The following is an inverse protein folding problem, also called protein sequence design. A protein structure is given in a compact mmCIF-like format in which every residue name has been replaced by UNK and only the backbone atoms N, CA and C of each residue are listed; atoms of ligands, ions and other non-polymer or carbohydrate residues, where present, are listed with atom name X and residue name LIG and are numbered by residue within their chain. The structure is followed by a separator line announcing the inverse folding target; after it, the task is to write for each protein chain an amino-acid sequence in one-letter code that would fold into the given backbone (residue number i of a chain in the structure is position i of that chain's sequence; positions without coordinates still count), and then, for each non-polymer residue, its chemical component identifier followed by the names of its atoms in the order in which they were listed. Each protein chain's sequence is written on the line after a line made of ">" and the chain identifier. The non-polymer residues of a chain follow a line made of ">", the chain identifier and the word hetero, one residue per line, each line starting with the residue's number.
data_IF_845992298945
#
_entry.id   IF_845992298945
#
_cell.length_a   1.000
_cell.length_b   1.000
_cell.length_c   1.000
_cell.angle_alpha   90.00
_cell.angle_beta   90.00
_cell.angle_gamma   90.00
#
_symmetry.space_group_name_H-M   'P 1'
#
loop_
_entity.id
_entity.type
_entity.pdbx_description
1 polymer ?
#
# COMPACT_ATOMS: atom_id res chain seq x y z
N UNK A 1 -6.06 14.75 15.54
CA UNK A 1 -6.38 13.46 14.95
C UNK A 1 -7.76 13.46 14.18
N UNK A 2 -8.21 12.95 13.00
CA UNK A 2 -8.84 13.41 12.56
C UNK A 2 -9.93 12.13 12.99
N UNK A 3 -10.48 11.95 13.64
CA UNK A 3 -11.45 10.46 14.52
C UNK A 3 -12.38 10.11 13.84
N UNK A 4 -13.00 11.12 12.89
CA UNK A 4 -14.23 10.41 11.98
C UNK A 4 -13.60 10.32 10.56
N UNK A 5 -12.78 10.63 9.90
CA UNK A 5 -12.37 10.42 8.66
C UNK A 5 -12.34 8.92 8.51
N UNK A 6 -13.27 8.50 7.44
CA UNK A 6 -13.41 6.80 6.83
C UNK A 6 -12.70 6.56 5.56
N UNK A 7 -12.54 7.69 4.84
CA UNK A 7 -12.47 7.45 3.28
C UNK A 7 -11.27 9.12 3.09
N UNK A 8 -10.33 8.92 2.94
CA UNK A 8 -9.14 9.93 2.13
C UNK A 8 -9.01 9.02 1.09
N UNK A 9 -9.28 10.39 0.03
CA UNK A 9 -8.86 10.38 -1.59
C UNK A 9 -7.91 11.42 -1.79
N UNK A 10 -6.26 11.46 -1.94
CA UNK A 10 -5.30 12.14 -2.18
C UNK A 10 -4.60 11.69 -3.86
N UNK A 11 -5.30 11.06 -4.85
CA UNK A 11 -4.71 10.64 -5.87
C UNK A 11 -4.86 11.95 -6.64
N UNK A 12 -3.61 11.92 -7.80
CA UNK A 12 -3.56 12.97 -8.67
C UNK A 12 -2.95 14.14 -8.10
N UNK A 13 -2.66 14.12 -6.55
CA UNK A 13 -2.17 15.65 -6.64
C UNK A 13 -0.88 16.17 -6.46
N UNK A 14 0.10 15.33 -7.09
CA UNK A 14 1.54 15.65 -7.46
C UNK A 14 2.04 15.32 -6.34
N UNK A 15 1.80 14.94 -4.56
CA UNK A 15 2.47 14.83 -3.76
C UNK A 15 4.09 14.39 -3.53
N UNK A 16 4.86 15.26 -3.32
CA UNK A 16 6.15 14.78 -3.55
C UNK A 16 6.77 13.64 -2.13
N UNK A 17 7.86 13.10 -2.39
CA UNK A 17 8.34 12.13 -1.27
C UNK A 17 8.17 12.65 0.05
N UNK A 18 8.20 13.85 0.24
CA UNK A 18 8.34 14.40 1.31
C UNK A 18 7.16 14.92 2.14
N UNK A 19 5.96 15.28 0.95
CA UNK A 19 5.19 14.95 1.41
C UNK A 19 4.15 13.60 1.82
N UNK A 20 4.42 12.78 1.40
CA UNK A 20 4.00 11.21 1.90
C UNK A 20 4.71 10.77 2.73
N UNK A 21 5.91 10.74 2.99
CA UNK A 21 6.30 10.75 4.53
C UNK A 21 5.98 11.42 5.25
N UNK A 22 5.37 12.05 5.23
CA UNK A 22 4.80 13.34 6.02
C UNK A 22 2.76 11.86 6.63
N UNK A 23 2.60 11.75 5.37
CA UNK A 23 1.31 10.86 5.32
C UNK A 23 1.80 9.66 5.93
N UNK A 24 2.50 8.86 5.84
CA UNK A 24 3.25 7.59 6.26
C UNK A 24 3.32 8.14 7.87
N UNK A 25 4.06 9.31 8.59
CA UNK A 25 4.02 9.38 9.79
C UNK A 25 2.67 9.22 10.84
N UNK A 26 2.03 10.32 9.65
CA UNK A 26 1.11 10.95 9.99
C UNK A 26 -0.27 9.37 10.46
N UNK A 27 -0.19 8.31 9.78
CA UNK A 27 -0.47 7.12 9.69
C UNK A 27 -0.51 6.39 10.57
N UNK A 28 0.91 6.48 11.19
CA UNK A 28 2.07 5.56 12.19
C UNK A 28 1.55 5.98 13.58
N UNK A 29 1.25 7.41 13.66
CA UNK A 29 1.06 8.37 14.72
C UNK A 29 -0.70 8.45 14.98
N UNK A 30 -1.26 7.33 14.08
CA UNK A 30 -2.94 7.15 14.47
C UNK A 30 -3.40 8.55 14.19
N UNK A 31 -3.55 9.06 13.49
CA UNK A 31 -3.62 10.69 13.21
C UNK A 31 -5.21 10.54 12.73
N UNK A 32 -5.65 9.10 11.91
CA UNK A 32 -6.50 8.92 11.21
C UNK A 32 -6.98 7.05 11.85
N UNK A 33 -7.64 7.44 12.71
CA UNK A 33 -7.91 5.88 13.33
C UNK A 33 -9.22 4.91 12.60
N UNK A 34 -10.36 5.99 12.66
CA UNK A 34 -11.24 4.97 11.70
C UNK A 34 -11.01 5.02 10.12
N UNK A 35 -10.00 5.40 9.51
CA UNK A 35 -9.21 5.50 7.72
C UNK A 35 -9.84 3.91 7.37
N UNK A 36 -10.62 3.75 7.00
CA UNK A 36 -11.41 2.71 6.12
C UNK A 36 -10.45 2.74 4.34
N UNK A 37 -11.12 3.59 3.90
CA UNK A 37 -9.96 3.98 2.09
C UNK A 37 -9.12 5.09 2.11
N UNK A 38 -8.08 4.36 1.72
CA UNK A 38 -6.65 5.23 1.42
C UNK A 38 -6.93 5.28 -0.14
N UNK A 39 -6.77 6.45 -0.91
CA UNK A 39 -6.57 6.41 -2.47
C UNK A 39 -5.16 7.57 -2.47
N UNK A 40 -4.04 7.17 -3.16
CA UNK A 40 -3.00 8.05 -3.55
C UNK A 40 -2.18 7.33 -4.59
N UNK A 41 -3.31 7.21 -5.47
CA UNK A 41 -2.75 6.77 -7.20
C UNK A 41 -1.99 8.11 -7.39
N UNK A 42 -1.12 7.90 -8.31
CA UNK A 42 -0.30 8.95 -8.91
C UNK A 42 0.15 9.92 -7.91
N UNK A 43 1.00 9.56 -7.20
CA UNK A 43 1.88 10.35 -6.33
C UNK A 43 3.32 10.31 -6.37
N UNK A 44 4.08 10.70 -5.56
CA UNK A 44 4.96 10.46 -4.15
C UNK A 44 6.59 9.91 -5.46
N UNK A 45 6.21 8.58 -5.66
CA UNK A 45 7.31 8.17 -6.77
C UNK A 45 7.64 7.04 -5.41
N UNK A 46 8.68 6.04 -5.99
CA UNK A 46 8.92 4.77 -5.29
C UNK A 46 9.43 5.07 -3.85
N UNK A 47 10.65 6.46 -3.27
CA UNK A 47 10.61 6.84 -2.29
C UNK A 47 9.19 7.20 -0.96
N UNK A 48 8.57 7.79 -1.53
CA UNK A 48 7.77 8.22 -0.75
C UNK A 48 6.25 7.19 -0.39
N UNK A 49 6.24 6.45 -1.72
CA UNK A 49 5.27 5.17 -1.35
C UNK A 49 5.79 3.94 -0.35
N UNK A 50 7.15 3.97 -0.34
CA UNK A 50 8.22 3.19 0.48
C UNK A 50 7.97 3.97 2.00
N UNK A 51 7.94 5.08 2.36
CA UNK A 51 7.13 5.43 3.55
C UNK A 51 5.89 5.26 4.74
N UNK A 52 5.31 5.50 3.04
CA UNK A 52 3.58 5.29 3.53
C UNK A 52 3.62 3.37 3.32
N UNK A 53 3.89 2.63 2.92
CA UNK A 53 3.98 1.22 3.09
C UNK A 53 4.65 0.88 4.04
N UNK A 54 5.87 1.28 4.35
CA UNK A 54 6.65 0.68 5.25
C UNK A 54 6.44 0.98 6.74
N UNK A 55 5.89 2.60 7.27
CA UNK A 55 5.95 2.84 7.88
C UNK A 55 4.76 3.36 8.46
N UNK A 56 3.62 3.73 7.62
CA UNK A 56 2.20 4.32 7.75
C UNK A 56 1.14 3.05 7.70
N UNK A 57 1.12 2.03 6.56
CA UNK A 57 0.19 0.94 6.65
C UNK A 57 0.11 0.35 7.56
N UNK A 58 1.06 -0.19 8.58
CA UNK A 58 0.74 -1.14 9.47
C UNK A 58 0.45 -0.40 10.64
N UNK A 59 0.51 0.76 10.92
CA UNK A 59 -0.16 2.11 11.76
C UNK A 59 -1.64 1.82 11.66
N UNK A 60 -2.58 1.66 10.45
CA UNK A 60 -4.10 1.85 10.08
C UNK A 60 -4.69 0.46 9.97
N UNK A 61 -4.63 -0.18 11.18
CA UNK A 61 -5.63 -2.07 10.94
C UNK A 61 -6.72 -1.86 10.29
N UNK A 62 -7.42 -0.60 10.42
CA UNK A 62 -8.81 -0.89 9.77
C UNK A 62 -9.06 -0.82 8.35
N UNK A 63 -7.86 -0.57 7.37
CA UNK A 63 -8.31 -0.18 6.05
C UNK A 63 -8.75 -1.25 5.39
N UNK A 64 -9.81 -1.36 4.94
CA UNK A 64 -10.61 -1.92 3.26
C UNK A 64 -9.88 -2.11 2.72
N UNK A 65 -9.35 -0.81 1.99
CA UNK A 65 -9.30 -0.57 0.56
C UNK A 65 -8.43 0.43 0.51
N UNK A 66 -7.24 -0.20 -0.32
CA UNK A 66 -6.02 1.07 -0.40
C UNK A 66 -5.85 0.90 -2.39
N UNK A 67 -5.61 2.26 -2.60
CA UNK A 67 -5.07 2.35 -4.26
C UNK A 67 -3.55 3.38 -4.25
N UNK A 68 -2.67 2.60 -4.81
CA UNK A 68 -1.37 3.24 -4.59
C UNK A 68 -0.88 2.55 -5.82
N UNK A 69 -1.93 2.88 -7.38
CA UNK A 69 -1.54 2.57 -8.60
C UNK A 69 -0.83 3.74 -8.83
N UNK A 70 -0.02 3.39 -10.17
CA UNK A 70 0.90 4.63 -11.05
C UNK A 70 1.51 5.44 -9.85
N UNK A 71 2.59 4.64 -8.77
CA UNK A 71 3.40 6.05 -8.05
C UNK A 71 4.87 5.25 -7.98
N UNK A 72 5.26 4.54 -9.43
CA UNK A 72 6.19 4.03 -9.52
C UNK A 72 7.15 3.08 -8.84
N UNK A 73 6.36 2.41 -8.07
CA UNK A 73 6.16 1.35 -7.20
C UNK A 73 7.14 0.07 -7.65
N UNK A 74 8.73 0.04 -7.57
CA UNK A 74 9.13 -1.43 -7.73
C UNK A 74 9.00 -2.47 -7.09
N UNK A 75 9.10 -3.95 -7.41
CA UNK A 75 9.03 -5.00 -6.74
C UNK A 75 9.40 -4.86 -5.37
N UNK A 76 10.20 -4.54 -4.76
CA UNK A 76 10.67 -3.82 -3.59
C UNK A 76 9.52 -3.31 -2.82
N UNK A 77 8.60 -2.82 -3.03
CA UNK A 77 7.43 -2.32 -2.50
C UNK A 77 6.16 -3.31 -2.13
N UNK A 78 6.34 -4.45 -2.63
CA UNK A 78 5.65 -5.49 -2.45
C UNK A 78 6.09 -6.22 -0.74
N UNK A 79 7.24 -6.02 -0.08
CA UNK A 79 7.63 -6.38 0.73
C UNK A 79 7.00 -5.82 1.86
N UNK A 80 6.75 -4.38 1.67
CA UNK A 80 5.46 -4.23 3.38
C UNK A 80 4.15 -4.60 3.45
N UNK A 81 3.84 -5.45 2.33
CA UNK A 81 2.58 -6.20 1.73
C UNK A 81 3.06 -7.71 2.30
N UNK A 82 3.49 -7.94 2.44
CA UNK A 82 4.07 -9.61 2.68
C UNK A 82 4.08 -9.78 4.00
N UNK A 83 4.86 -8.26 4.70
CA UNK A 83 5.14 -8.34 6.04
C UNK A 83 3.89 -7.84 6.44
N UNK A 84 2.70 -7.33 6.50
CA UNK A 84 1.90 -6.74 6.94
C UNK A 84 0.58 -8.09 6.94
N UNK A 85 0.81 -9.03 6.01
CA UNK A 85 -0.18 -9.91 5.97
C UNK A 85 0.75 -11.11 6.92
N UNK A 86 1.72 -11.39 7.12
CA UNK A 86 2.65 -12.00 8.06
C UNK A 86 2.28 -11.89 9.67
N UNK A 87 2.70 -10.45 10.06
CA UNK A 87 2.19 -9.80 10.85
C UNK A 87 0.32 -9.97 11.15
N UNK A 88 -0.38 -10.28 10.58
CA UNK A 88 -1.61 -10.35 10.44
C UNK A 88 -2.28 -8.57 10.66
N UNK A 89 -1.62 -7.57 10.15
CA UNK A 89 -2.22 -6.29 10.14
C UNK A 89 -3.30 -6.38 9.19
N UNK A 90 -3.44 -6.81 8.32
CA UNK A 90 -4.13 -6.73 7.15
C UNK A 90 -5.45 -7.30 6.88
N UNK A 91 -6.29 -7.55 8.24
CA UNK A 91 -7.10 -8.35 8.50
C UNK A 91 -8.73 -7.45 7.80
N UNK A 92 -8.88 -6.74 8.03
CA UNK A 92 -9.55 -5.56 7.10
C UNK A 92 -9.38 -5.46 5.60
N UNK A 93 -8.11 -5.74 4.99
CA UNK A 93 -8.27 -5.11 3.68
C UNK A 93 -8.39 -6.12 2.73
N UNK A 94 -9.83 -5.60 1.78
CA UNK A 94 -10.49 -6.65 0.84
C UNK A 94 -10.26 -6.09 -0.73
N UNK A 95 -9.27 -4.81 -0.65
CA UNK A 95 -9.39 -4.18 -2.21
C UNK A 95 -7.83 -3.48 -1.74
N UNK A 96 -6.73 -4.05 -3.09
CA UNK A 96 -5.19 -3.37 -3.14
C UNK A 96 -5.33 -3.22 -4.48
N UNK A 97 -4.98 -2.59 -4.95
CA UNK A 97 -4.81 -1.62 -5.81
C UNK A 97 -3.10 -1.33 -5.97
N UNK A 98 -2.63 -2.51 -6.95
CA UNK A 98 -0.98 -1.65 -7.37
C UNK A 98 -0.90 -1.73 -9.07
N UNK A 99 -1.44 -1.41 -9.32
CA UNK A 99 -1.49 -1.47 -11.19
C UNK A 99 -1.11 -0.54 -11.38
N UNK A 100 -0.38 -0.46 -12.56
CA UNK A 100 0.73 0.75 -13.26
C UNK A 100 1.75 0.70 -12.69
N UNK A 101 2.43 0.16 -11.88
CA UNK A 101 3.33 -0.10 -11.17
C UNK A 101 4.66 -0.85 -11.58
N UNK A 102 5.68 -0.62 -11.53
CA UNK A 102 6.37 -1.17 -12.53
C UNK A 102 7.62 -2.49 -11.09
N UNK A 103 6.68 -3.53 -11.04
CA UNK A 103 6.55 -4.63 -9.87
C UNK A 103 8.04 -5.25 -10.34
N UNK A 104 7.51 -5.87 -11.19
CA UNK A 104 8.67 -6.53 -11.90
C UNK A 104 7.95 -8.55 -11.51
N UNK A 105 7.87 -9.33 -12.53
CA UNK A 105 7.56 -10.70 -12.19
C UNK A 105 8.29 -11.32 -11.26
N UNK A 106 9.13 -11.05 -10.81
CA UNK A 106 10.07 -11.80 -9.97
C UNK A 106 9.64 -11.82 -8.37
N UNK A 107 9.41 -10.45 -8.24
CA UNK A 107 8.58 -9.88 -7.22
C UNK A 107 7.11 -10.45 -7.17
N UNK A 108 6.44 -10.27 -8.10
CA UNK A 108 4.93 -11.36 -7.87
C UNK A 108 5.30 -12.51 -7.71
N UNK A 109 6.02 -12.84 -7.94
CA UNK A 109 6.07 -14.71 -8.28
C UNK A 109 6.55 -14.96 -6.59
N UNK A 110 7.82 -14.14 -6.19
CA UNK A 110 8.19 -13.64 -4.71
C UNK A 110 6.28 -13.42 -3.74
N UNK A 111 5.79 -12.82 -4.33
CA UNK A 111 5.07 -12.46 -3.26
C UNK A 111 3.76 -13.40 -3.53
N UNK A 112 3.67 -14.19 -4.07
CA UNK A 112 2.47 -14.98 -4.24
C UNK A 112 2.51 -16.59 -3.67
N UNK A 113 4.14 -16.43 -3.86
CA UNK A 113 4.62 -17.88 -3.15
C UNK A 113 4.57 -17.50 -1.34
N UNK A 114 4.44 -16.66 -0.65
CA UNK A 114 4.37 -16.56 0.39
C UNK A 114 3.00 -16.37 0.93
N UNK A 115 1.72 -16.41 -0.08
CA UNK A 115 0.41 -16.64 0.18
C UNK A 115 0.10 -17.52 1.22
N UNK A 116 0.33 -19.00 0.65
CA UNK A 116 0.17 -20.12 1.35
C UNK A 116 0.68 -20.36 3.03
N UNK A 117 1.34 -19.15 3.27
CA UNK A 117 2.18 -19.00 5.15
C UNK A 117 1.37 -18.17 5.07
N UNK A 118 0.29 -17.43 5.13
CA UNK A 118 -0.45 -16.42 5.80
C UNK A 118 -1.89 -16.81 5.72
N UNK A 119 -2.53 -16.48 7.28
CA UNK A 119 -3.32 -17.06 7.79
C UNK A 119 -4.83 -16.77 6.61
N UNK A 120 -6.36 -16.73 6.89
CA UNK A 120 -7.26 -16.51 5.72
C UNK A 120 -7.01 -14.98 5.54
N UNK A 121 -6.71 -14.87 3.93
CA UNK A 121 -6.67 -13.47 3.78
C UNK A 121 -8.16 -13.04 3.59
N UNK A 122 -8.73 -11.44 3.69
CA UNK A 122 -9.76 -10.72 3.70
C UNK A 122 -9.69 -9.79 1.74
N UNK A 123 -8.62 -10.77 1.36
CA UNK A 123 -8.25 -9.81 0.20
C UNK A 123 -9.27 -10.29 -1.42
N UNK A 124 -10.77 -9.49 -1.80
CA UNK A 124 -11.00 -10.23 -2.60
C UNK A 124 -10.82 -9.35 -4.11
N UNK A 125 -10.06 -7.98 -3.83
CA UNK A 125 -9.51 -7.99 -5.10
C UNK A 125 -8.47 -7.59 -5.55
N UNK A 126 -7.42 -8.37 -6.20
CA UNK A 126 -5.57 -7.50 -5.95
C UNK A 126 -5.51 -7.09 -7.56
N UNK A 127 -5.10 -6.08 -7.67
CA UNK A 127 -5.13 -5.27 -9.13
C UNK A 127 -3.56 -5.09 -9.27
N UNK A 128 -2.51 -6.34 -9.82
CA UNK A 128 -1.10 -6.22 -10.27
C UNK A 128 -0.49 -5.68 -11.75
N UNK A 129 -1.64 -5.29 -12.26
CA UNK A 129 -1.11 -4.87 -13.77
C UNK A 129 -0.09 -3.97 -13.84
N UNK A 130 1.45 -4.81 -13.95
CA UNK A 130 2.70 -4.40 -14.23
C UNK A 130 2.75 -3.16 -15.05
N UNK A 131 3.75 -2.15 -15.14
CA UNK A 131 3.74 -1.64 -16.63
C UNK A 131 4.92 -2.28 -17.57
N UNK A 132 5.68 -3.35 -16.92
CA UNK A 132 6.23 -4.56 -17.69
C UNK A 132 7.57 -3.78 -18.22
N UNK A 133 7.99 -3.24 -16.45
CA UNK A 133 9.49 -2.95 -16.55
C UNK A 133 10.47 -4.33 -16.27
N UNK A 134 10.37 -4.67 -17.32
CA UNK A 134 11.49 -6.15 -17.54
C UNK A 134 12.78 -5.88 -16.12
N UNK A 135 13.04 -6.47 -15.64
CA UNK A 135 14.02 -6.16 -14.44
C UNK A 135 15.44 -6.34 -15.40
N UNK A 136 15.76 -5.39 -15.43
CA UNK A 136 17.37 -5.21 -15.73
C UNK A 136 18.47 -5.33 -14.83
#
# INVERSE_FOLDING_TARGET
>A
KLSKLTALDLSLNQIEPRGARFIGKSLAAEACPELRKLNLMRNAGEEGMDAVLNEGLLGTPKIEALNVAQNNIEGRGLNPFSRGLALKKFTFVTMIDLSLNPLGDEAIERFFSSIPSFPVLPIRALALRDTGAAGG
#
